data_IF_532696307401
#
_entry.id   IF_532696307401
#
_cell.length_a   1.000
_cell.length_b   1.000
_cell.length_c   1.000
_cell.angle_alpha   90.00
_cell.angle_beta   90.00
_cell.angle_gamma   90.00
#
_symmetry.space_group_name_H-M   'P 1'
#
loop_
_entity.id
_entity.type
_entity.pdbx_description
1 polymer ?
#
# COMPACT_ATOMS: atom_id res chain seq x y z
N UNK A 1 5.44 -1.91 4.14
CA UNK A 1 6.90 -1.36 2.59
C UNK A 1 6.34 -1.66 1.35
N UNK A 2 5.58 -2.34 0.65
CA UNK A 2 5.20 -2.36 -0.53
C UNK A 2 4.62 -1.07 -1.30
N UNK A 3 3.29 0.04 -0.38
CA UNK A 3 3.16 0.68 -0.93
C UNK A 3 4.13 2.16 -1.19
N UNK A 4 4.92 1.86 -0.11
CA UNK A 4 6.15 2.68 -0.31
C UNK A 4 7.26 2.66 -1.26
N UNK A 5 7.35 1.29 -1.93
CA UNK A 5 7.96 0.90 -2.70
C UNK A 5 7.56 1.33 -3.86
N UNK A 6 6.51 1.23 -4.56
CA UNK A 6 6.02 1.56 -5.47
C UNK A 6 5.36 3.25 -5.92
N UNK A 7 5.74 3.61 -4.84
CA UNK A 7 5.79 5.44 -4.45
C UNK A 7 7.38 5.78 -5.14
N UNK A 8 8.36 4.97 -4.76
CA UNK A 8 9.73 5.71 -4.74
C UNK A 8 10.20 4.38 -5.60
N UNK A 9 9.73 3.87 -6.57
CA UNK A 9 10.36 2.98 -7.70
C UNK A 9 9.81 2.77 -8.74
N UNK A 10 10.03 2.48 -9.92
CA UNK A 10 9.56 2.23 -11.40
C UNK A 10 9.87 0.93 -11.51
N UNK A 11 10.73 0.10 -10.55
CA UNK A 11 10.95 -1.61 -10.35
C UNK A 11 9.47 -2.16 -10.85
N UNK A 12 8.47 -2.48 -10.26
CA UNK A 12 7.48 -3.50 -10.22
C UNK A 12 6.57 -2.62 -10.72
N UNK A 13 5.82 -3.45 -10.95
CA UNK A 13 4.95 -3.81 -12.30
C UNK A 13 3.32 -3.82 -11.27
N UNK A 14 3.25 -4.31 -10.37
CA UNK A 14 2.17 -4.46 -9.72
C UNK A 14 2.64 -4.56 -8.30
N UNK A 15 1.66 -4.50 -7.06
CA UNK A 15 1.74 -4.91 -5.33
C UNK A 15 0.59 -4.96 -4.61
N UNK A 16 0.35 -5.66 -3.97
CA UNK A 16 -0.68 -6.26 -2.94
C UNK A 16 0.04 -5.55 -1.26
N UNK A 17 -0.39 -4.75 -0.59
CA UNK A 17 -0.65 -4.18 0.33
C UNK A 17 -1.79 -4.76 1.24
N UNK A 18 -1.31 -5.22 2.36
CA UNK A 18 -2.60 -5.50 4.08
C UNK A 18 -2.32 -5.25 4.84
N UNK A 19 -3.22 -5.18 5.70
CA UNK A 19 -3.43 -4.60 6.68
C UNK A 19 -2.31 -3.12 7.04
N UNK A 20 -1.95 -2.08 6.02
CA UNK A 20 -0.75 -1.14 6.13
C UNK A 20 -1.23 0.27 6.99
N UNK A 21 -0.58 0.94 7.57
CA UNK A 21 -0.22 1.84 7.66
C UNK A 21 0.51 3.04 6.51
N UNK A 22 -0.30 3.39 5.88
CA UNK A 22 -0.23 4.17 5.00
C UNK A 22 0.04 6.01 4.81
N UNK A 23 -1.13 6.31 6.14
CA UNK A 23 -0.36 8.21 6.62
C UNK A 23 0.38 7.77 7.88
N UNK A 24 1.79 8.51 7.90
CA UNK A 24 2.20 8.17 8.76
C UNK A 24 1.77 9.39 9.73
N UNK A 25 1.31 10.29 9.64
CA UNK A 25 0.76 11.71 10.45
C UNK A 25 -0.14 10.51 11.66
N UNK A 26 -0.90 9.61 10.51
CA UNK A 26 -2.06 9.23 12.01
C UNK A 26 -0.90 7.66 13.34
N UNK A 27 0.13 8.15 12.94
CA UNK A 27 0.92 7.23 14.05
C UNK A 27 2.07 8.07 14.49
N UNK A 28 1.96 9.00 14.75
CA UNK A 28 2.68 10.12 15.21
C UNK A 28 3.75 9.94 16.39
N UNK A 29 3.66 9.08 17.21
CA UNK A 29 4.48 8.81 18.38
C UNK A 29 5.48 7.61 17.90
N UNK A 30 5.55 7.44 16.75
CA UNK A 30 7.32 6.36 16.73
C UNK A 30 6.76 5.41 14.82
N UNK A 31 7.23 4.54 14.36
CA UNK A 31 7.06 3.31 13.85
C UNK A 31 8.00 2.38 13.17
N UNK A 32 8.23 1.09 13.78
CA UNK A 32 9.33 0.02 13.51
C UNK A 32 10.16 0.34 14.60
N UNK A 33 11.00 0.94 13.99
CA UNK A 33 12.52 1.06 14.59
C UNK A 33 12.88 2.47 15.18
N UNK A 34 11.63 3.58 14.74
CA UNK A 34 11.72 5.04 14.66
C UNK A 34 10.83 5.52 15.66
N UNK A 35 11.82 6.17 16.69
CA UNK A 35 11.01 6.05 18.53
C UNK A 35 11.02 7.29 17.89
N UNK A 36 11.42 9.01 18.03
CA UNK A 36 11.30 9.79 17.49
C UNK A 36 9.55 10.01 17.22
N UNK A 37 9.34 11.46 17.35
CA UNK A 37 7.91 12.10 17.52
C UNK A 37 7.87 12.41 15.80
N UNK A 38 6.55 12.56 15.30
CA UNK A 38 6.32 13.11 14.10
C UNK A 38 6.93 14.56 14.38
N UNK A 39 6.53 15.57 15.55
CA UNK A 39 7.34 16.73 15.47
C UNK A 39 8.41 17.25 15.83
N UNK A 40 9.24 15.88 15.99
CA UNK A 40 10.40 16.33 16.26
C UNK A 40 11.24 15.86 14.71
N UNK A 41 10.61 14.58 13.68
CA UNK A 41 11.33 14.41 12.22
C UNK A 41 10.03 14.83 11.56
N UNK A 42 9.27 15.36 11.17
CA UNK A 42 8.12 15.46 10.11
C UNK A 42 8.49 14.95 8.84
N UNK A 43 9.85 15.45 8.72
CA UNK A 43 10.61 14.84 7.52
C UNK A 43 10.39 13.54 7.19
N UNK A 44 10.96 12.80 8.15
CA UNK A 44 11.00 11.24 7.94
C UNK A 44 9.80 10.89 7.56
N UNK A 45 8.64 11.32 8.38
CA UNK A 45 7.25 10.58 8.48
C UNK A 45 7.08 10.84 7.10
N UNK A 46 7.03 12.15 6.67
CA UNK A 46 6.30 12.49 4.93
C UNK A 46 6.69 11.42 4.45
N UNK A 47 8.54 11.33 4.12
CA UNK A 47 9.03 10.89 3.35
C UNK A 47 8.66 9.39 3.25
N UNK A 48 8.28 8.41 4.19
CA UNK A 48 7.82 7.23 4.66
C UNK A 48 6.26 6.98 4.56
N UNK A 49 5.84 7.65 4.66
CA UNK A 49 3.74 7.61 3.91
C UNK A 49 4.07 7.40 2.57
N UNK A 50 3.43 6.85 2.39
CA UNK A 50 2.80 6.17 1.01
C UNK A 50 1.35 7.48 0.86
N UNK A 51 0.62 7.96 1.78
CA UNK A 51 0.02 8.79 1.47
C UNK A 51 0.31 10.39 1.20
N UNK A 52 1.03 10.41 1.68
CA UNK A 52 2.07 12.00 1.31
C UNK A 52 2.19 11.96 -0.40
N UNK A 53 3.00 10.81 -0.59
CA UNK A 53 3.65 10.58 -1.79
C UNK A 53 2.80 9.71 -2.80
N UNK A 54 1.24 9.50 -2.77
CA UNK A 54 0.39 8.94 -3.18
C UNK A 54 0.02 9.31 -4.80
N UNK A 55 0.72 11.01 -5.23
CA UNK A 55 0.75 11.22 -6.71
C UNK A 55 2.14 10.59 -7.34
N UNK A 56 2.97 10.22 -7.01
CA UNK A 56 4.23 9.47 -7.28
C UNK A 56 3.86 8.11 -7.61
N UNK A 57 3.03 7.34 -6.93
CA UNK A 57 2.54 5.93 -7.17
C UNK A 57 2.35 5.71 -8.57
N UNK A 58 3.39 4.47 -9.33
CA UNK A 58 4.14 4.18 -10.23
C UNK A 58 2.89 2.90 -10.92
N UNK A 59 2.53 2.09 -10.25
CA UNK A 59 2.26 1.05 -10.68
C UNK A 59 1.07 0.41 -9.94
N UNK A 60 0.24 -0.15 -10.51
CA UNK A 60 -1.53 -0.85 -9.75
C UNK A 60 -0.87 -1.43 -8.53
N UNK A 61 -2.03 -0.80 -7.17
CA UNK A 61 -2.02 -1.32 -6.18
C UNK A 61 -3.27 -1.77 -5.76
N UNK A 62 -3.41 -2.81 -5.40
CA UNK A 62 -4.45 -3.86 -4.39
C UNK A 62 -4.21 -3.77 -2.82
N UNK A 63 -5.05 -2.95 -2.32
CA UNK A 63 -5.11 -2.68 -0.84
C UNK A 63 -5.96 -4.17 -0.25
N UNK A 64 -5.49 -4.40 1.10
CA UNK A 64 -6.74 -5.52 1.72
C UNK A 64 -6.53 -5.39 3.23
N UNK A 65 -7.76 -5.21 3.66
CA UNK A 65 -7.88 -4.66 4.80
C UNK A 65 -9.21 -5.75 6.39
N UNK A 66 -8.63 -5.92 6.99
CA UNK A 66 -9.68 -6.42 7.90
C UNK A 66 -10.51 -5.33 8.45
N UNK A 67 -12.09 -5.80 8.55
CA UNK A 67 -13.11 -4.44 8.88
C UNK A 67 -12.87 -4.26 10.83
N UNK A 68 -12.46 -5.48 11.59
CA UNK A 68 -12.33 -5.06 12.70
C UNK A 68 -10.69 -5.10 13.11
N UNK A 69 -9.54 -4.75 11.99
CA UNK A 69 -8.30 -4.38 12.78
C UNK A 69 -8.21 -2.79 13.87
N UNK A 70 -7.63 -3.91 15.18
CA UNK A 70 -7.65 -3.21 15.97
C UNK A 70 -6.40 -2.69 16.21
N UNK A 71 -5.10 -2.92 15.34
CA UNK A 71 -4.00 -2.80 15.98
C UNK A 71 -3.49 -1.27 15.54
N UNK A 72 -2.69 -1.20 17.11
CA UNK A 72 -2.06 0.48 16.78
C UNK A 72 -1.80 1.05 15.30
N UNK A 73 -1.89 2.00 14.97
CA UNK A 73 -1.27 2.60 13.79
C UNK A 73 -1.66 2.01 12.50
N UNK A 74 -2.76 0.23 12.33
CA UNK A 74 -3.14 0.36 10.86
C UNK A 74 -4.40 -0.03 11.05
N UNK A 75 -5.19 0.76 11.76
CA UNK A 75 -6.96 1.08 12.21
C UNK A 75 -7.22 1.02 10.34
N UNK A 76 -8.50 0.74 9.88
CA UNK A 76 -8.97 0.44 8.71
C UNK A 76 -9.15 1.55 7.84
N UNK A 77 -9.13 2.89 8.65
CA UNK A 77 -9.13 4.73 8.32
C UNK A 77 -7.67 4.72 7.11
N UNK A 78 -6.72 3.64 7.54
CA UNK A 78 -5.39 4.34 6.44
C UNK A 78 -5.68 3.30 5.35
N UNK A 79 -6.32 2.52 5.00
CA UNK A 79 -6.25 1.70 3.53
C UNK A 79 -8.16 2.68 3.10
N UNK A 80 -8.53 3.29 3.79
CA UNK A 80 -9.70 4.01 2.93
C UNK A 80 -9.32 5.21 2.82
N UNK A 81 -8.64 6.11 3.48
CA UNK A 81 -7.79 7.59 2.70
C UNK A 81 -7.18 7.28 1.81
N UNK A 82 -6.23 5.86 1.89
CA UNK A 82 -5.00 5.90 0.65
C UNK A 82 -5.66 5.50 -0.72
N UNK A 83 -6.56 4.37 -0.29
CA UNK A 83 -7.66 4.33 -1.71
C UNK A 83 -8.30 5.63 -1.95
N UNK A 84 -8.90 6.55 -1.47
CA UNK A 84 -9.41 7.38 -1.60
C UNK A 84 -8.84 8.57 -2.22
N UNK A 85 -7.21 8.88 -1.86
CA UNK A 85 -6.71 9.55 -2.10
C UNK A 85 -5.59 8.95 -3.77
N UNK A 86 -5.78 7.78 -3.90
CA UNK A 86 -5.63 6.95 -5.14
C UNK A 86 -6.58 7.02 -6.44
N UNK A 87 -7.54 6.95 -5.67
CA UNK A 87 -8.79 6.96 -7.35
C UNK A 87 -8.88 8.24 -7.05
N UNK A 88 -9.10 9.64 -6.48
CA UNK A 88 -8.81 10.71 -6.81
C UNK A 88 -7.62 11.46 -7.47
N UNK A 89 -6.63 10.71 -7.29
CA UNK A 89 -5.21 11.21 -8.52
C UNK A 89 -5.00 10.03 -9.77
N UNK A 90 -6.57 9.62 -9.98
CA UNK A 90 -6.80 8.77 -11.26
C UNK A 90 -5.87 7.88 -11.07
N UNK A 91 -5.14 7.03 -10.01
CA UNK A 91 -4.15 5.94 -10.00
C UNK A 91 -5.10 4.15 -10.58
N UNK A 92 -4.17 3.79 -10.53
CA UNK A 92 -5.55 1.94 -10.45
C UNK A 92 -4.89 1.96 -9.15
N UNK A 93 -6.28 1.10 -8.71
CA UNK A 93 -6.24 0.87 -6.82
C UNK A 93 -7.34 -0.10 -7.21
N UNK A 94 -7.36 -0.83 -6.11
CA UNK A 94 -8.80 -1.78 -5.68
C UNK A 94 -8.52 -2.14 -4.22
N UNK A 95 -9.70 -2.32 -3.57
CA UNK A 95 -9.53 -2.20 -2.14
C UNK A 95 -10.65 -3.33 -2.01
N UNK A 96 -10.04 -3.90 -0.79
CA UNK A 96 -11.28 -5.05 -0.78
C UNK A 96 -11.22 -5.08 0.73
N UNK A 97 -12.01 -5.14 1.47
CA UNK A 97 -12.56 -5.06 2.89
C UNK A 97 -12.90 -6.60 3.39
N UNK A 98 -12.27 -7.25 4.39
CA UNK A 98 -12.85 -8.16 4.51
C UNK A 98 -13.26 -8.56 5.87
N UNK A 99 -14.68 -8.86 5.98
CA UNK A 99 -15.64 -8.41 7.24
C UNK A 99 -15.24 -9.92 8.67
N UNK A 100 -15.33 -9.04 9.70
CA UNK A 100 -15.09 -9.88 10.64
C UNK A 100 -13.68 -10.10 11.03
N UNK A 101 -12.93 -9.76 10.15
CA UNK A 101 -10.96 -9.78 10.16
C UNK A 101 -10.36 -8.90 11.00
N UNK A 102 -9.42 -8.87 11.89
CA UNK A 102 -8.59 -7.85 12.72
C UNK A 102 -7.24 -7.96 11.78
N UNK A 103 -5.98 -7.53 12.16
CA UNK A 103 -4.93 -7.31 11.59
C UNK A 103 -4.54 -8.52 10.87
N UNK A 104 -4.70 -9.79 11.10
CA UNK A 104 -4.07 -11.17 10.97
C UNK A 104 -5.92 -11.53 9.95
N UNK A 105 -5.26 -12.48 9.12
CA UNK A 105 -6.81 -12.85 8.73
C UNK A 105 -6.79 -14.29 8.63
N UNK A 106 -7.86 -14.92 9.31
CA UNK A 106 -8.41 -16.21 9.67
C UNK A 106 -9.63 -16.84 9.55
N UNK A 107 -10.03 -16.37 8.75
CA UNK A 107 -11.49 -17.11 8.72
C UNK A 107 -11.15 -17.39 7.36
N UNK A 108 -11.54 -18.73 6.93
CA UNK A 108 -10.96 -19.53 5.70
C UNK A 108 -11.94 -18.61 4.51
N UNK A 109 -12.48 -18.62 4.50
CA UNK A 109 -13.51 -18.19 3.24
C UNK A 109 -12.73 -16.69 2.94
N UNK A 110 -12.41 -15.69 4.41
CA UNK A 110 -11.88 -14.30 3.66
C UNK A 110 -10.03 -15.26 3.51
N UNK A 111 -9.53 -15.66 3.59
CA UNK A 111 -8.14 -16.62 3.30
C UNK A 111 -8.20 -16.95 1.71
N UNK A 112 -9.47 -17.16 1.69
CA UNK A 112 -9.53 -18.32 0.38
C UNK A 112 -9.47 -16.95 -1.01
N UNK A 113 -10.80 -16.30 -0.72
CA UNK A 113 -10.76 -14.54 -1.19
C UNK A 113 -9.44 -13.70 -0.95
N UNK A 114 -8.67 -13.72 -0.47
CA UNK A 114 -7.47 -12.97 -0.43
C UNK A 114 -6.64 -13.69 -1.44
N UNK A 115 -6.56 -14.98 -1.64
CA UNK A 115 -5.65 -15.79 -2.48
C UNK A 115 -5.81 -15.46 -3.70
N UNK A 116 -7.59 -15.59 -4.33
CA UNK A 116 -8.15 -15.23 -5.29
C UNK A 116 -7.95 -14.03 -5.80
N UNK A 117 -8.12 -12.90 -4.97
CA UNK A 117 -7.91 -11.51 -5.61
C UNK A 117 -6.36 -11.22 -6.06
N UNK A 118 -5.14 -11.59 -4.52
CA UNK A 118 -3.75 -11.90 -5.65
C UNK A 118 -3.43 -12.35 -6.72
N UNK A 119 -4.30 -13.68 -6.58
CA UNK A 119 -4.16 -14.05 -8.31
C UNK A 119 -4.45 -13.84 -9.46
N UNK A 120 -5.81 -13.10 -9.58
CA UNK A 120 -6.25 -12.26 -10.48
C UNK A 120 -5.73 -10.71 -10.68
N UNK A 121 -5.46 -10.41 -9.30
CA UNK A 121 -4.24 -8.79 -9.47
C UNK A 121 -2.83 -9.38 -10.36
N UNK A 122 -2.34 -10.50 -10.16
CA UNK A 122 -0.63 -10.56 -10.61
C UNK A 122 -1.37 -11.11 -11.98
N UNK A 123 -2.10 -11.99 -11.94
CA UNK A 123 -2.71 -12.47 -13.61
C UNK A 123 -3.04 -11.17 -14.61
N UNK A 124 -4.00 -10.14 -14.26
CA UNK A 124 -3.77 -9.14 -15.00
C UNK A 124 -2.71 -8.13 -15.14
N UNK A 125 -1.76 -8.05 -14.00
CA UNK A 125 -0.78 -6.36 -14.15
C UNK A 125 0.73 -7.23 -13.96
N UNK A 126 1.00 -8.06 -14.15
CA UNK A 126 2.20 -9.15 -14.31
C UNK A 126 2.53 -9.79 -15.25
N UNK A 127 1.47 -10.83 -15.28
CA UNK A 127 1.63 -11.92 -16.05
C UNK A 127 0.99 -11.99 -17.47
N UNK A 128 -0.22 -11.35 -17.67
CA UNK A 128 -0.87 -10.95 -19.49
C UNK A 128 -1.04 -9.41 -19.64
N UNK A 129 0.37 -8.34 -18.39
CA UNK A 129 0.18 -7.44 -18.90
C UNK A 129 1.25 -7.43 -20.29
N UNK A 130 1.21 -6.39 -21.18
CA UNK A 130 1.92 -5.90 -21.92
C UNK A 130 3.37 -6.17 -21.58
N UNK A 131 4.36 -6.39 -22.88
CA UNK A 131 5.77 -6.42 -22.53
C UNK A 131 6.06 -4.68 -21.96
N UNK A 132 7.14 -4.40 -20.81
CA UNK A 132 7.78 -2.99 -20.68
C UNK A 132 8.73 -3.19 -21.62
N UNK A 133 8.62 -1.78 -21.88
CA UNK A 133 9.86 -1.38 -22.69
C UNK A 133 10.84 -1.07 -21.99
N UNK A 134 12.24 -1.51 -22.05
CA UNK A 134 13.84 -1.42 -21.46
C UNK A 134 13.47 -0.21 -20.92
N UNK A 135 13.49 -0.28 -19.63
CA UNK A 135 13.96 0.96 -19.16
C UNK A 135 15.75 1.77 -19.50
N UNK A 136 15.20 3.21 -20.28
CA UNK A 136 16.47 4.02 -20.63
C UNK A 136 17.59 3.85 -19.16
N UNK A 137 18.04 3.43 -19.81
CA UNK A 137 19.52 3.77 -18.77
C UNK A 137 19.93 5.03 -18.78
N UNK A 138 19.92 5.55 -17.73
CA UNK A 138 20.32 7.25 -17.04
C UNK A 138 21.29 7.15 -17.69
N UNK A 139 21.17 8.24 -17.95
CA UNK A 139 22.85 8.96 -18.58
C UNK A 139 23.20 9.22 -17.47
N UNK A 140 24.11 8.62 -16.95
CA UNK A 140 25.41 8.63 -16.21
C UNK A 140 26.06 10.09 -15.66
N UNK A 141 25.68 9.88 -14.24
CA UNK A 141 26.20 11.19 -13.73
C UNK A 141 27.48 11.13 -13.67
#
# INVERSE_FOLDING_TARGET
MTANLLTHSTLFRAGTAESGAYNRTLTPFGFQNEQRTYWEIPEIYNRMAPFQNAAKLSAPILLIHGMNDDNSGTFPIQSERYYAALKGLGKTVRFVYLPFEAHGYLGRENVLDVFAERLQWFDRYVKNAAAREPLKASPGR
#
